data_IF_223866226192
#
_entry.id   IF_223866226192
#
_cell.length_a   1.000
_cell.length_b   1.000
_cell.length_c   1.000
_cell.angle_alpha   90.00
_cell.angle_beta   90.00
_cell.angle_gamma   90.00
#
_symmetry.space_group_name_H-M   'P 1'
#
loop_
_entity.id
_entity.type
_entity.pdbx_description
1 polymer ?
#
# COMPACT_ATOMS: atom_id res chain seq x y z
N UNK A 1 -3.41 -20.84 8.44
CA UNK A 1 -2.81 -19.79 7.82
C UNK A 1 -2.94 -19.53 6.20
N UNK A 2 -3.53 -18.05 6.14
CA UNK A 2 -3.60 -17.49 4.70
C UNK A 2 -2.39 -16.98 3.77
N UNK A 3 -1.42 -17.16 3.18
CA UNK A 3 -0.56 -16.83 2.75
C UNK A 3 -0.79 -15.20 1.68
N UNK A 4 -0.59 -14.34 2.03
CA UNK A 4 -0.79 -13.24 1.27
C UNK A 4 0.03 -13.43 -0.56
N UNK A 5 -0.51 -12.63 -1.67
CA UNK A 5 0.21 -12.74 -2.45
C UNK A 5 1.02 -11.75 -2.96
N UNK A 6 1.84 -11.76 -3.40
CA UNK A 6 3.03 -10.61 -3.61
C UNK A 6 1.79 -9.37 -3.86
N UNK A 7 1.07 -9.83 -5.52
CA UNK A 7 0.54 -8.48 -5.31
C UNK A 7 -0.78 -7.49 -4.03
N UNK A 8 -0.93 -8.66 -2.87
CA UNK A 8 -1.72 -8.09 -1.87
C UNK A 8 -0.61 -7.23 -0.73
N UNK A 9 0.72 -7.86 -1.07
CA UNK A 9 1.47 -7.54 -0.32
C UNK A 9 1.99 -5.97 -0.90
N UNK A 10 1.71 -5.39 -2.07
CA UNK A 10 2.67 -4.80 -2.87
C UNK A 10 0.85 -3.62 -2.76
N UNK A 11 0.15 -4.33 -2.70
CA UNK A 11 -1.11 -3.26 -2.60
C UNK A 11 -1.30 -2.60 -1.03
N UNK A 12 -0.74 -3.71 -0.24
CA UNK A 12 -0.81 -3.03 1.22
C UNK A 12 0.73 -1.88 1.47
N UNK A 13 1.34 -1.87 0.53
CA UNK A 13 2.77 -0.73 0.63
C UNK A 13 2.10 0.35 0.29
N UNK A 14 1.46 0.05 -0.73
CA UNK A 14 0.92 1.44 -1.33
C UNK A 14 -0.51 2.19 -0.44
N UNK A 15 -1.11 0.96 0.00
CA UNK A 15 -2.04 1.39 1.17
C UNK A 15 -1.61 2.14 2.39
N UNK A 16 -0.86 2.01 3.08
CA UNK A 16 0.41 2.21 3.95
C UNK A 16 0.99 3.18 3.38
N UNK A 17 1.40 4.30 1.99
CA UNK A 17 1.91 4.99 1.82
C UNK A 17 0.31 5.57 1.57
N UNK A 18 -0.45 5.39 1.27
CA UNK A 18 -1.58 6.88 1.23
C UNK A 18 -1.62 7.09 2.56
N UNK A 19 -1.97 6.64 3.58
CA UNK A 19 -2.39 7.15 4.24
C UNK A 19 -1.33 8.01 5.67
N UNK A 20 0.23 7.59 5.15
CA UNK A 20 1.46 8.23 5.49
C UNK A 20 0.96 9.63 4.87
N UNK A 21 0.09 10.08 4.34
CA UNK A 21 0.55 11.02 3.30
C UNK A 21 1.97 11.38 2.35
N UNK A 22 2.29 10.65 2.18
CA UNK A 22 3.58 10.51 1.14
C UNK A 22 3.28 11.30 -0.35
N UNK A 23 4.67 11.86 -0.39
CA UNK A 23 4.36 12.51 -1.69
C UNK A 23 4.94 11.91 -2.78
N UNK A 24 4.87 12.55 -4.21
CA UNK A 24 4.73 11.52 -5.43
C UNK A 24 6.63 11.04 -5.03
N UNK A 25 7.61 11.75 -4.35
CA UNK A 25 8.89 10.93 -4.55
C UNK A 25 8.93 9.84 -3.09
N UNK A 26 8.35 9.65 -2.39
CA UNK A 26 8.06 9.08 -1.56
C UNK A 26 7.82 7.88 -2.23
N UNK A 27 6.63 7.80 -3.31
CA UNK A 27 6.02 6.64 -4.02
C UNK A 27 6.70 6.38 -4.76
N UNK A 28 7.47 7.10 -5.65
CA UNK A 28 8.54 6.38 -6.59
C UNK A 28 9.89 5.70 -6.16
N UNK A 29 10.06 6.47 -4.47
CA UNK A 29 11.19 5.42 -4.14
C UNK A 29 10.50 4.25 -3.64
N UNK A 30 9.21 4.27 -3.32
CA UNK A 30 8.53 2.71 -2.67
C UNK A 30 8.33 1.91 -4.06
N UNK A 31 8.28 2.44 -4.98
CA UNK A 31 8.31 1.67 -6.66
C UNK A 31 9.51 1.01 -6.34
N UNK A 32 10.31 1.64 -6.44
CA UNK A 32 11.37 1.18 -7.10
C UNK A 32 12.11 0.29 -5.64
N UNK A 33 11.82 0.29 -4.65
CA UNK A 33 12.00 -0.58 -3.61
C UNK A 33 11.63 -1.68 -3.70
N UNK A 34 9.87 -1.71 -4.19
CA UNK A 34 9.11 -3.01 -4.19
C UNK A 34 9.71 -3.66 -5.06
N UNK A 35 10.14 -2.81 -6.47
CA UNK A 35 10.47 -3.71 -7.71
C UNK A 35 11.84 -4.17 -7.58
N UNK A 36 12.77 -4.37 -6.59
CA UNK A 36 13.93 -4.68 -6.49
C UNK A 36 13.97 -5.92 -5.19
N UNK A 37 12.72 -5.77 -4.73
CA UNK A 37 12.65 -6.57 -3.70
C UNK A 37 11.66 -7.96 -4.26
N UNK A 38 10.77 -7.53 -5.19
CA UNK A 38 10.04 -8.53 -6.07
C UNK A 38 10.84 -9.10 -7.31
N UNK A 39 11.80 -8.67 -7.61
CA UNK A 39 12.48 -8.88 -9.36
C UNK A 39 11.34 -8.12 -10.06
N UNK A 40 12.48 -7.20 -10.79
CA UNK A 40 12.00 -6.81 -12.35
C UNK A 40 10.61 -7.00 -13.21
N UNK A 41 10.77 -8.10 -13.26
CA UNK A 41 9.88 -9.24 -13.96
C UNK A 41 8.29 -9.32 -13.44
N UNK A 42 8.97 -10.05 -12.38
CA UNK A 42 7.58 -10.24 -11.44
C UNK A 42 6.46 -9.34 -11.15
N UNK A 43 7.30 -8.27 -10.53
CA UNK A 43 7.00 -6.69 -10.48
C UNK A 43 5.90 -6.32 -10.91
N UNK A 44 6.78 -6.07 -12.26
CA UNK A 44 6.08 -5.80 -13.80
C UNK A 44 4.83 -5.81 -14.29
N UNK A 45 4.64 -7.44 -13.85
CA UNK A 45 3.18 -8.07 -14.47
C UNK A 45 2.41 -7.97 -12.93
N UNK A 46 2.80 -7.98 -12.00
CA UNK A 46 1.86 -7.55 -10.71
C UNK A 46 1.31 -6.42 -10.36
N UNK A 47 1.80 -4.93 -10.85
CA UNK A 47 2.16 -4.00 -11.76
C UNK A 47 0.35 -3.87 -12.28
N UNK A 48 0.86 -4.76 -13.89
CA UNK A 48 -0.02 -4.84 -15.01
C UNK A 48 -1.12 -5.16 -14.27
N UNK A 49 -1.34 -6.20 -13.69
CA UNK A 49 -2.52 -6.85 -13.18
C UNK A 49 -3.22 -5.99 -11.99
N UNK A 50 -2.59 -5.08 -11.08
CA UNK A 50 -3.09 -4.32 -10.39
C UNK A 50 -4.01 -2.90 -10.98
N UNK A 51 -3.24 -2.75 -11.97
CA UNK A 51 -3.68 -1.44 -13.07
C UNK A 51 -4.60 -1.51 -13.49
N UNK A 52 -4.65 -2.61 -14.09
CA UNK A 52 -5.68 -3.35 -15.29
C UNK A 52 -6.79 -3.68 -14.35
N UNK A 53 -7.10 -4.04 -13.16
CA UNK A 53 -7.91 -4.04 -12.42
C UNK A 53 -8.64 -2.85 -11.62
N UNK A 54 -7.81 -2.22 -12.27
CA UNK A 54 -8.19 -0.50 -11.33
C UNK A 54 -7.55 -0.26 -9.71
N UNK A 55 -7.03 -0.81 -9.36
CA UNK A 55 -6.43 -0.60 -7.98
C UNK A 55 -5.44 0.26 -7.83
N UNK A 56 -4.54 0.69 -8.89
CA UNK A 56 -3.73 1.71 -8.97
C UNK A 56 -3.77 2.07 -10.66
N UNK A 57 -3.41 3.59 -10.19
CA UNK A 57 -2.91 4.67 -10.93
C UNK A 57 -2.12 4.00 -12.33
N UNK A 58 -0.67 3.94 -11.49
CA UNK A 58 0.26 3.45 -11.95
C UNK A 58 1.50 4.58 -12.16
N UNK A 59 2.93 4.81 -12.03
CA UNK A 59 3.69 5.52 -12.04
C UNK A 59 3.73 6.47 -13.27
N UNK A 60 2.99 6.00 -14.84
CA UNK A 60 3.14 6.96 -15.65
C UNK A 60 1.95 8.24 -15.36
N UNK A 61 0.59 7.97 -14.72
CA UNK A 61 -0.83 8.77 -14.37
C UNK A 61 0.09 9.86 -13.12
N UNK A 62 0.99 9.29 -12.27
CA UNK A 62 1.53 9.84 -11.10
C UNK A 62 2.55 10.79 -11.36
N UNK A 63 3.57 10.68 -12.74
CA UNK A 63 3.95 11.81 -13.01
C UNK A 63 3.35 12.31 -13.84
N UNK A 64 1.98 12.22 -14.44
CA UNK A 64 1.83 13.45 -15.66
C UNK A 64 1.04 14.31 -14.13
N UNK A 65 0.50 13.73 -13.43
CA UNK A 65 -0.57 14.18 -11.91
C UNK A 65 0.71 15.49 -11.64
N UNK A 66 2.08 14.64 -11.22
CA UNK A 66 3.01 15.56 -10.49
C UNK A 66 3.70 16.76 -11.81
N UNK A 67 3.30 16.47 -12.69
CA UNK A 67 3.77 17.41 -13.78
C UNK A 67 2.88 19.30 -13.61
N UNK A 68 1.96 18.83 -13.41
CA UNK A 68 0.55 19.42 -13.07
C UNK A 68 0.08 20.46 -11.59
N UNK A 69 1.52 19.85 -10.87
CA UNK A 69 1.68 19.98 -9.47
C UNK A 69 0.81 19.64 -8.57
N UNK A 70 0.11 18.57 -8.91
CA UNK A 70 -0.60 17.12 -8.25
C UNK A 70 -0.08 16.35 -7.45
N UNK A 71 -0.26 16.35 -6.13
CA UNK A 71 0.17 15.08 -4.95
C UNK A 71 -0.90 14.01 -5.26
N UNK A 72 -0.82 13.37 -6.14
CA UNK A 72 -1.81 12.03 -6.36
C UNK A 72 -1.70 10.66 -6.09
N UNK A 73 -1.87 9.79 -5.18
CA UNK A 73 -1.27 8.66 -4.14
C UNK A 73 -1.57 7.71 -5.49
N UNK A 74 -0.79 6.46 -5.44
CA UNK A 74 -0.57 5.95 -6.33
C UNK A 74 -2.09 4.69 -6.61
N UNK A 75 -2.13 3.86 -5.06
CA UNK A 75 -4.00 3.46 -4.96
C UNK A 75 -5.17 4.22 -5.26
N UNK A 76 -5.91 3.29 -5.60
CA UNK A 76 -7.37 3.90 -6.14
C UNK A 76 -7.87 3.74 -4.67
N UNK A 77 -9.37 4.66 -5.21
CA UNK A 77 -10.11 3.99 -3.91
C UNK A 77 -10.46 2.55 -4.45
N UNK A 78 -11.05 2.28 -5.37
CA UNK A 78 -10.81 0.64 -5.28
C UNK A 78 -9.75 -0.30 -5.04
N UNK A 79 -8.69 0.12 -5.22
CA UNK A 79 -7.67 -0.01 -4.20
C UNK A 79 -7.84 -0.43 -3.08
N UNK A 80 -7.95 0.71 -2.11
CA UNK A 80 -8.41 0.74 -1.09
C UNK A 80 -9.68 0.01 -0.69
N UNK A 81 -10.42 -0.19 -1.27
CA UNK A 81 -11.63 -1.27 -0.61
C UNK A 81 -11.21 -2.49 -1.19
N UNK A 82 -10.44 -2.75 -1.89
CA UNK A 82 -10.00 -4.01 -2.13
C UNK A 82 -8.68 -4.64 -1.11
N UNK A 83 -8.16 -3.72 -0.53
CA UNK A 83 -7.53 -3.79 1.03
C UNK A 83 -8.48 -4.35 2.08
N UNK A 84 -9.24 -3.17 2.07
CA UNK A 84 -10.31 -3.52 3.62
C UNK A 84 -10.70 -5.02 3.22
N UNK A 85 -11.32 -5.07 1.95
CA UNK A 85 -11.73 -6.74 1.74
C UNK A 85 -11.20 -7.98 2.06
N UNK A 86 -9.68 -7.42 1.53
CA UNK A 86 -8.75 -8.65 1.71
C UNK A 86 -8.51 -8.80 3.58
N UNK A 87 -8.26 -7.73 4.23
CA UNK A 87 -8.28 -7.91 5.29
C UNK A 87 -9.39 -7.79 6.23
N UNK A 88 -10.27 -8.11 5.80
CA UNK A 88 -12.19 -8.26 6.61
C UNK A 88 -12.20 -7.38 7.38
N UNK A 89 -11.37 -5.56 6.99
CA UNK A 89 -11.41 -4.65 8.12
C UNK A 89 -12.74 -3.96 7.46
N UNK A 90 -13.70 -4.61 8.41
CA UNK A 90 -15.43 -3.88 8.48
C UNK A 90 -14.97 -2.90 8.91
N UNK A 91 -15.93 -1.89 7.52
CA UNK A 91 -15.32 -0.50 7.63
C UNK A 91 -16.54 0.99 8.41
N UNK A 92 -16.45 0.63 9.79
CA UNK A 92 -17.44 1.90 10.10
C UNK A 92 -16.61 2.97 10.60
N UNK A 93 -15.11 2.95 10.11
CA UNK A 93 -13.82 4.16 11.14
C UNK A 93 -13.43 5.35 9.66
N UNK A 94 -13.28 5.97 10.67
CA UNK A 94 -12.79 7.30 9.77
C UNK A 94 -11.49 7.25 9.71
N UNK A 95 -10.94 7.97 8.38
CA UNK A 95 -9.78 7.71 7.90
C UNK A 95 -8.11 7.99 8.73
N UNK A 96 -8.72 8.45 10.13
CA UNK A 96 -7.50 9.04 10.97
C UNK A 96 -6.98 7.65 11.28
N UNK A 97 -8.07 6.74 11.61
CA UNK A 97 -6.80 5.42 12.19
C UNK A 97 -6.53 4.02 11.02
N UNK A 98 -7.07 4.48 9.94
CA UNK A 98 -6.67 3.10 8.86
C UNK A 98 -5.23 2.42 8.91
N UNK A 99 -4.28 2.96 9.62
CA UNK A 99 -2.86 2.33 10.01
C UNK A 99 -3.28 1.49 11.07
N UNK A 100 -3.61 2.24 11.82
CA UNK A 100 -4.06 0.79 13.21
C UNK A 100 -4.62 0.05 13.18
N UNK A 101 -5.70 0.48 12.08
CA UNK A 101 -6.91 -0.88 11.72
C UNK A 101 -6.33 -2.23 11.04
N UNK A 102 -5.31 -1.20 10.36
CA UNK A 102 -4.43 -2.23 8.96
C UNK A 102 -3.22 -3.39 9.93
N UNK A 103 -2.85 -2.61 10.91
CA UNK A 103 -2.03 -3.91 11.88
C UNK A 103 -2.97 -4.50 12.80
N UNK A 104 -3.95 -3.97 13.29
CA UNK A 104 -4.97 -4.93 14.16
C UNK A 104 -5.59 -5.85 13.44
N UNK A 105 -5.81 -5.38 11.67
CA UNK A 105 -6.39 -6.49 10.90
C UNK A 105 -4.90 -7.49 10.32
N UNK A 106 -3.77 -7.13 10.51
CA UNK A 106 -3.11 -7.93 10.03
C UNK A 106 -2.48 -8.70 11.19
N UNK A 107 -2.51 -8.88 12.81
CA UNK A 107 -2.43 -9.03 13.47
C UNK A 107 -3.54 -10.28 13.87
N UNK A 108 -4.94 -9.96 13.79
CA UNK A 108 -6.23 -10.68 13.38
C UNK A 108 -6.40 -11.48 12.26
N UNK A 109 -5.87 -11.25 11.39
CA UNK A 109 -6.57 -11.87 9.64
C UNK A 109 -6.01 -13.16 9.81
N UNK A 110 -4.90 -13.80 10.35
CA UNK A 110 -4.00 -14.99 9.91
C UNK A 110 -3.24 -15.26 8.94
N UNK A 111 -2.96 -14.05 8.45
CA UNK A 111 -2.05 -13.65 6.77
C UNK A 111 -0.72 -13.85 7.34
N UNK A 112 -0.03 -14.56 6.25
CA UNK A 112 1.06 -14.31 6.52
C UNK A 112 1.91 -13.71 5.56
N UNK A 113 2.73 -12.69 5.44
CA UNK A 113 3.37 -12.31 4.54
C UNK A 113 4.60 -13.12 3.83
N UNK A 114 4.77 -13.03 2.50
CA UNK A 114 5.61 -13.97 2.23
C UNK A 114 7.18 -13.04 1.93
N UNK A 115 6.88 -11.82 1.81
CA UNK A 115 8.28 -10.71 1.79
C UNK A 115 8.48 -9.98 2.83
N UNK A 116 9.28 -10.86 3.52
CA UNK A 116 9.67 -9.94 5.21
C UNK A 116 10.03 -8.72 4.47
N UNK A 117 10.70 -8.03 3.73
CA UNK A 117 10.97 -6.42 3.17
C UNK A 117 9.60 -5.86 2.80
N UNK A 118 8.93 -6.34 2.51
CA UNK A 118 7.51 -5.56 2.68
C UNK A 118 6.68 -5.42 4.17
N UNK A 119 6.48 -6.65 4.63
CA UNK A 119 6.09 -6.72 6.21
C UNK A 119 6.83 -5.86 7.12
N UNK A 120 8.10 -5.41 6.85
CA UNK A 120 8.97 -4.37 7.82
C UNK A 120 8.54 -3.18 7.39
N UNK A 121 8.44 -2.89 6.19
CA UNK A 121 7.97 -1.22 5.97
C UNK A 121 6.44 -1.01 6.02
N UNK A 122 5.48 -2.14 5.91
CA UNK A 122 4.24 -1.83 6.33
C UNK A 122 4.06 -1.29 7.98
N UNK A 123 4.81 -2.49 8.70
CA UNK A 123 5.08 -2.12 10.22
C UNK A 123 5.70 -0.69 10.72
N UNK A 124 6.43 -0.20 9.66
CA UNK A 124 7.40 1.07 9.89
C UNK A 124 6.62 1.97 9.46
N UNK A 125 5.64 2.02 8.68
CA UNK A 125 4.77 2.73 8.20
C UNK A 125 3.47 3.58 9.79
N UNK A 126 3.61 1.86 9.91
CA UNK A 126 2.29 2.34 10.81
C UNK A 126 2.92 3.18 11.85
N UNK A 127 3.72 2.68 12.34
CA UNK A 127 4.52 3.07 13.68
C UNK A 127 5.01 4.50 13.39
N UNK A 128 5.45 4.57 12.59
CA UNK A 128 5.84 6.30 12.30
C UNK A 128 4.43 7.30 12.75
N UNK A 129 2.73 6.34 12.35
CA UNK A 129 1.97 7.23 12.03
C UNK A 129 1.54 7.41 13.28
N UNK A 130 1.51 6.08 14.20
CA UNK A 130 1.24 6.08 15.85
C UNK A 130 2.14 7.49 16.31
N UNK A 131 3.42 7.35 16.16
CA UNK A 131 4.21 8.81 16.79
C UNK A 131 3.72 9.93 16.69
N UNK A 132 3.57 9.98 15.17
CA UNK A 132 2.98 11.51 14.86
C UNK A 132 1.40 11.81 15.71
N UNK A 133 0.66 10.56 16.17
CA UNK A 133 -0.65 10.96 16.92
C UNK A 133 0.14 11.60 18.59
N UNK A 134 1.03 11.39 18.58
CA UNK A 134 1.31 11.31 20.70
C UNK A 134 1.83 12.68 20.81
N UNK A 135 1.92 13.72 19.48
CA UNK A 135 2.73 15.10 20.12
C UNK A 135 1.31 15.97 19.71
#
# INVERSE_FOLDING_TARGET
MKQLQVKEQIMLAYYAQYFKGATYEDIRELDRKLEKIVGEEDYKDKMAELKMKGLICGMDTLEEEQKEGRDTPMATSKGMVYVNNVLNLQSETVEDHQLEYLKRGLETSHLEFTIEPIKKYIEEAVKAAAEKKAE
#
